data_IF_539717798672
#
_entry.id   IF_539717798672
#
_cell.length_a   1.000
_cell.length_b   1.000
_cell.length_c   1.000
_cell.angle_alpha   90.00
_cell.angle_beta   90.00
_cell.angle_gamma   90.00
#
_symmetry.space_group_name_H-M   'P 1'
#
loop_
_entity.id
_entity.type
_entity.pdbx_description
1 polymer ?
#
# COMPACT_ATOMS: atom_id res chain seq x y z
N UNK A 1 -11.49 21.99 -9.38
CA UNK A 1 -11.98 21.18 -10.54
C UNK A 1 -12.52 20.24 -10.34
N UNK A 2 -13.63 19.18 -10.92
CA UNK A 2 -14.39 17.95 -10.79
C UNK A 2 -14.20 17.09 -12.28
N UNK A 3 -14.57 15.38 -11.34
CA UNK A 3 -14.09 14.53 -12.20
C UNK A 3 -15.42 13.53 -11.55
N UNK A 4 -15.71 13.14 -12.73
CA UNK A 4 -17.10 12.06 -12.62
C UNK A 4 -16.36 10.69 -13.27
N UNK A 5 -16.99 9.61 -12.94
CA UNK A 5 -16.38 8.26 -13.25
C UNK A 5 -17.43 7.17 -12.49
N UNK A 6 -17.26 6.37 -12.74
CA UNK A 6 -18.22 4.99 -12.01
C UNK A 6 -18.48 5.07 -10.42
N UNK A 7 -16.99 5.66 -9.83
CA UNK A 7 -17.11 5.38 -8.60
C UNK A 7 -17.58 6.85 -7.78
N UNK A 8 -18.27 7.58 -8.79
CA UNK A 8 -18.98 9.46 -8.51
C UNK A 8 -18.15 10.38 -8.73
N UNK A 9 -18.69 11.32 -7.83
CA UNK A 9 -17.96 12.52 -8.40
C UNK A 9 -16.64 13.21 -7.51
N UNK A 10 -15.66 13.27 -7.91
CA UNK A 10 -14.02 13.46 -6.80
C UNK A 10 -14.36 15.05 -7.46
N UNK A 11 -14.02 15.78 -5.90
CA UNK A 11 -13.29 17.45 -6.34
C UNK A 11 -11.71 17.21 -6.45
N UNK A 12 -10.96 17.65 -7.57
CA UNK A 12 -9.89 17.89 -7.73
C UNK A 12 -9.57 19.31 -7.31
N UNK A 13 -8.51 19.41 -6.10
CA UNK A 13 -7.60 20.92 -6.00
C UNK A 13 -6.16 20.99 -7.19
N UNK A 14 -5.77 21.83 -7.49
CA UNK A 14 -4.68 22.32 -8.47
C UNK A 14 -4.19 23.24 -7.89
N UNK A 15 -2.64 23.28 -7.16
CA UNK A 15 -1.83 23.96 -6.97
C UNK A 15 -0.65 24.70 -7.91
N UNK A 16 -0.15 25.43 -7.98
CA UNK A 16 1.01 25.90 -8.83
C UNK A 16 2.23 25.65 -7.95
N UNK A 17 3.36 25.05 -8.16
CA UNK A 17 4.41 25.01 -7.38
C UNK A 17 5.69 25.28 -8.41
N UNK A 18 7.08 25.88 -7.39
CA UNK A 18 8.17 26.06 -8.27
C UNK A 18 8.30 25.12 -9.75
N UNK A 19 8.36 23.87 -9.95
CA UNK A 19 8.32 23.07 -10.66
C UNK A 19 7.01 22.69 -11.24
N UNK A 20 6.09 22.89 -11.51
CA UNK A 20 4.61 22.31 -11.98
C UNK A 20 3.80 22.58 -11.30
N UNK A 21 2.58 21.82 -11.41
CA UNK A 21 1.36 21.71 -11.39
C UNK A 21 1.37 20.12 -10.23
N UNK A 22 1.02 20.67 -9.01
CA UNK A 22 0.08 19.69 -7.83
C UNK A 22 -1.24 19.13 -8.24
N UNK A 23 -1.98 18.16 -8.17
CA UNK A 23 -3.05 17.87 -8.43
C UNK A 23 -3.46 16.76 -6.88
N UNK A 24 -4.58 17.54 -6.75
CA UNK A 24 -4.96 16.72 -5.18
C UNK A 24 -6.15 16.09 -5.57
N UNK A 25 -6.65 14.84 -5.08
CA UNK A 25 -7.60 14.18 -4.84
C UNK A 25 -8.05 14.00 -3.60
N UNK A 26 -9.10 13.79 -2.68
CA UNK A 26 -9.72 13.13 -1.57
C UNK A 26 -9.97 11.74 -1.79
N UNK A 27 -8.85 10.80 -1.53
CA UNK A 27 -8.98 9.29 -1.24
C UNK A 27 -10.48 8.83 -0.89
N UNK A 28 -10.95 8.23 -0.56
CA UNK A 28 -12.27 7.35 0.29
C UNK A 28 -12.04 7.19 1.46
N UNK A 29 -12.42 7.02 2.07
CA UNK A 29 -12.26 7.05 4.05
C UNK A 29 -11.96 5.48 3.77
N UNK A 30 -10.72 5.02 4.36
CA UNK A 30 -10.06 3.80 4.78
C UNK A 30 -11.44 2.87 5.61
N UNK A 31 -11.65 1.40 5.08
CA UNK A 31 -11.46 0.81 6.24
C UNK A 31 -10.40 -0.42 6.78
N UNK A 32 -10.00 0.04 8.57
CA UNK A 32 -8.42 -0.48 8.57
C UNK A 32 -9.36 -1.80 8.90
N UNK A 33 -8.44 -2.79 9.30
CA UNK A 33 -8.80 -4.11 9.88
C UNK A 33 -7.66 -4.57 10.45
N UNK A 34 -6.91 -4.66 11.44
CA UNK A 34 -5.99 -6.08 12.06
C UNK A 34 -6.03 -7.38 12.17
N UNK A 35 -5.32 -7.99 11.39
CA UNK A 35 -5.16 -9.27 10.91
C UNK A 35 -4.22 -10.08 11.91
N UNK A 36 -5.08 -11.30 12.26
CA UNK A 36 -4.28 -11.68 13.65
C UNK A 36 -2.81 -12.54 13.23
N UNK A 37 -2.18 -12.89 14.09
CA UNK A 37 -0.95 -13.38 14.35
C UNK A 37 -0.34 -14.83 13.37
N UNK A 38 -1.49 -15.53 13.21
CA UNK A 38 -1.30 -16.67 12.22
C UNK A 38 -1.18 -16.26 10.52
N UNK A 39 -1.75 -15.35 10.61
CA UNK A 39 -1.67 -14.74 9.02
C UNK A 39 -0.82 -13.47 8.87
N UNK A 40 -0.45 -13.29 10.16
CA UNK A 40 0.87 -11.91 10.18
C UNK A 40 1.75 -13.09 9.64
N UNK A 41 1.91 -13.91 10.66
CA UNK A 41 3.06 -14.84 10.08
C UNK A 41 3.46 -15.67 8.91
N UNK A 42 2.04 -15.73 8.57
CA UNK A 42 2.23 -16.64 7.04
C UNK A 42 2.37 -15.67 6.00
N UNK A 43 2.32 -13.78 5.99
CA UNK A 43 2.78 -13.09 5.18
C UNK A 43 4.17 -12.53 5.16
N UNK A 44 4.67 -12.86 6.99
CA UNK A 44 6.20 -12.91 6.48
C UNK A 44 7.15 -14.32 5.65
N UNK A 45 6.64 -15.00 5.85
CA UNK A 45 6.93 -16.70 4.95
C UNK A 45 6.73 -16.07 3.64
N UNK A 46 5.63 -15.69 2.97
CA UNK A 46 5.39 -15.52 1.88
C UNK A 46 6.48 -14.44 1.25
N UNK A 47 6.71 -13.34 2.09
CA UNK A 47 8.04 -12.44 1.82
C UNK A 47 9.14 -13.03 2.16
N UNK A 48 9.53 -13.62 2.80
CA UNK A 48 10.69 -14.43 2.99
C UNK A 48 11.45 -13.69 4.17
N UNK A 49 10.78 -13.11 4.53
CA UNK A 49 11.68 -12.04 5.30
C UNK A 49 10.48 -11.70 6.50
N UNK A 50 11.00 -11.41 8.14
CA UNK A 50 10.46 -11.12 9.01
C UNK A 50 9.33 -10.00 8.92
N UNK A 51 8.24 -9.45 9.22
CA UNK A 51 7.67 -7.68 9.34
C UNK A 51 8.51 -7.19 10.40
N UNK A 52 8.30 -6.18 10.51
CA UNK A 52 8.99 -5.25 11.73
C UNK A 52 8.13 -5.36 12.95
N UNK A 53 8.80 -5.51 13.86
CA UNK A 53 8.46 -6.61 15.14
C UNK A 53 7.45 -5.15 16.03
N UNK A 54 6.47 -5.89 16.36
CA UNK A 54 5.38 -5.21 16.98
C UNK A 54 3.97 -4.43 16.51
N UNK A 55 4.69 -4.35 15.08
CA UNK A 55 3.75 -3.59 13.72
C UNK A 55 2.71 -4.89 13.26
N UNK A 56 1.15 -4.46 13.35
CA UNK A 56 0.69 -5.49 12.80
C UNK A 56 0.66 -5.46 10.94
N UNK A 57 -0.22 -6.85 10.72
CA UNK A 57 -0.77 -6.67 9.34
C UNK A 57 -1.97 -5.59 9.02
N UNK A 58 -1.97 -5.04 8.37
CA UNK A 58 -3.31 -4.44 8.59
C UNK A 58 -3.92 -4.79 6.77
N UNK A 59 -5.22 -5.14 6.84
CA UNK A 59 -6.49 -5.06 5.85
C UNK A 59 -6.83 -3.11 5.28
N UNK A 60 -6.44 -2.83 4.49
CA UNK A 60 -6.88 -1.87 4.22
C UNK A 60 -7.86 -1.75 2.99
N UNK A 61 -9.44 -1.11 2.61
CA UNK A 61 -10.26 -1.01 2.31
C UNK A 61 -10.44 0.66 1.62
N UNK A 62 -10.09 0.80 0.80
CA UNK A 62 -10.07 2.29 0.21
C UNK A 62 -11.10 1.91 -1.59
N UNK A 63 -11.65 0.92 -1.45
CA UNK A 63 -12.35 0.73 -2.48
C UNK A 63 -11.96 -0.58 -3.40
N UNK A 64 -10.20 -0.27 -3.32
CA UNK A 64 -9.29 -1.31 -3.34
C UNK A 64 -8.73 -1.97 -2.06
N UNK A 65 -8.48 -3.03 -2.33
CA UNK A 65 -7.99 -3.90 -0.36
C UNK A 65 -7.07 -4.06 -0.97
N UNK A 66 -5.83 -4.03 0.38
CA UNK A 66 -4.68 -3.96 0.21
C UNK A 66 -4.53 -4.47 1.68
N UNK A 67 -3.76 -5.55 1.63
CA UNK A 67 -3.21 -6.11 3.03
C UNK A 67 -1.84 -5.51 3.03
N UNK A 68 -1.76 -4.61 4.11
CA UNK A 68 -0.16 -3.64 4.82
C UNK A 68 0.46 -3.88 5.61
N UNK A 69 2.13 -4.11 5.32
CA UNK A 69 3.19 -4.71 6.24
C UNK A 69 4.38 -3.93 6.38
N UNK A 70 4.52 -3.39 7.78
CA UNK A 70 5.66 -2.37 7.55
C UNK A 70 6.79 -3.12 7.77
N UNK A 71 7.88 -3.43 7.17
CA UNK A 71 9.52 -3.91 6.95
C UNK A 71 10.43 -2.99 7.69
N UNK A 72 10.29 -1.66 8.55
CA UNK A 72 11.49 -1.02 9.32
C UNK A 72 12.14 -0.35 8.65
N UNK A 73 12.53 -0.73 7.29
CA UNK A 73 13.55 0.14 6.15
C UNK A 73 13.38 -0.29 4.67
N UNK A 74 13.85 0.75 4.10
CA UNK A 74 13.80 0.75 2.92
C UNK A 74 14.75 -0.09 2.15
N UNK A 75 15.57 -0.83 2.69
CA UNK A 75 16.77 -1.65 2.30
C UNK A 75 15.94 -3.20 2.52
N UNK A 76 15.20 -3.20 3.49
CA UNK A 76 14.52 -4.60 3.85
C UNK A 76 13.61 -4.82 2.47
N UNK A 77 12.87 -3.31 2.39
CA UNK A 77 11.66 -3.40 1.36
C UNK A 77 12.33 -3.59 -0.35
N UNK A 78 13.50 -2.79 -0.77
CA UNK A 78 14.01 -3.23 -2.01
C UNK A 78 14.88 -4.32 -2.12
N UNK A 79 15.13 -5.61 -1.00
CA UNK A 79 16.21 -6.57 -1.34
C UNK A 79 14.99 -7.50 -1.55
N UNK A 80 13.47 -7.31 -0.99
CA UNK A 80 12.43 -8.24 -1.26
C UNK A 80 12.36 -9.32 -2.46
N UNK A 81 12.33 -10.83 -2.21
CA UNK A 81 12.08 -11.70 -3.44
C UNK A 81 10.89 -12.73 -3.15
N UNK A 82 9.72 -11.84 -3.10
CA UNK A 82 8.49 -12.85 -2.05
C UNK A 82 7.72 -14.10 -3.22
N UNK A 83 7.77 -15.13 -2.71
CA UNK A 83 6.73 -15.84 -3.34
C UNK A 83 5.38 -15.44 -3.64
N UNK A 84 5.14 -15.70 -5.14
CA UNK A 84 3.91 -15.14 -5.82
C UNK A 84 2.89 -15.94 -5.22
N UNK A 85 3.15 -17.25 -5.79
CA UNK A 85 2.06 -18.56 -5.09
C UNK A 85 1.49 -18.14 -3.85
N UNK A 86 2.65 -17.77 -2.54
CA UNK A 86 1.94 -17.85 -1.50
C UNK A 86 1.25 -16.28 -1.33
N UNK A 87 1.60 -15.53 -1.81
CA UNK A 87 0.74 -13.78 -1.99
C UNK A 87 -0.59 -13.96 -2.38
N UNK A 88 -0.58 -14.77 -3.48
CA UNK A 88 -1.81 -15.04 -3.87
C UNK A 88 -2.92 -15.89 -3.11
N UNK A 89 -2.12 -16.72 -2.73
CA UNK A 89 -2.82 -17.89 -1.84
C UNK A 89 -3.48 -16.93 -0.50
N UNK A 90 -2.85 -15.96 0.21
CA UNK A 90 -2.89 -15.27 1.04
C UNK A 90 -4.24 -14.00 0.39
N UNK A 91 -3.90 -13.43 -0.63
CA UNK A 91 -4.40 -12.56 -0.90
C UNK A 91 -6.37 -13.06 -1.27
N UNK A 92 -6.20 -14.37 -1.63
CA UNK A 92 -7.90 -15.16 -1.88
C UNK A 92 -8.27 -15.59 -0.96
N UNK A 93 -7.18 -15.63 0.63
CA UNK A 93 -8.21 -15.72 1.73
C UNK A 93 -8.47 -14.87 2.63
N UNK A 94 -7.73 -13.38 2.11
CA UNK A 94 -8.02 -12.29 2.98
C UNK A 94 -8.79 -11.53 2.24
N UNK A 95 -9.09 -11.77 1.19
CA UNK A 95 -10.51 -11.01 -0.19
C UNK A 95 -9.50 -9.76 -0.12
N UNK A 96 -8.19 -9.66 -0.81
CA UNK A 96 -7.24 -9.32 -1.18
C UNK A 96 -6.85 -8.53 -1.98
N UNK A 97 -6.68 -7.68 -2.69
CA UNK A 97 -5.98 -7.40 -3.80
C UNK A 97 -4.41 -8.04 -4.21
N UNK A 98 -3.75 -8.42 -2.93
CA UNK A 98 -2.34 -8.05 -3.18
C UNK A 98 -1.59 -7.65 -1.34
N UNK A 99 -0.40 -7.80 -1.58
CA UNK A 99 0.08 -7.41 0.03
C UNK A 99 1.10 -5.76 -0.57
N UNK A 100 1.57 -4.85 0.30
CA UNK A 100 1.69 -3.85 0.12
C UNK A 100 2.90 -3.54 1.39
N UNK A 101 3.72 -3.34 0.93
CA UNK A 101 5.19 -3.23 2.15
C UNK A 101 5.72 -2.08 1.99
N UNK A 102 6.24 -1.27 3.40
CA UNK A 102 7.05 -0.22 3.27
C UNK A 102 7.60 -0.34 4.19
N UNK A 103 8.57 0.49 4.34
CA UNK A 103 9.72 0.66 5.06
C UNK A 103 10.52 2.29 5.18
N UNK A 104 10.86 2.89 6.40
CA UNK A 104 11.37 4.37 6.43
C UNK A 104 12.33 4.53 5.33
N UNK A 105 12.37 5.60 4.56
CA UNK A 105 13.73 5.87 3.36
C UNK A 105 14.36 7.05 4.39
N UNK A 106 15.61 6.58 3.95
CA UNK A 106 16.83 7.37 4.62
C UNK A 106 17.52 8.16 3.61
N UNK A 107 16.82 8.48 2.42
CA UNK A 107 17.30 9.51 1.24
C UNK A 107 17.09 11.20 1.59
N UNK A 108 16.28 11.28 2.57
CA UNK A 108 16.12 13.07 2.82
C UNK A 108 15.16 13.80 1.69
N UNK A 109 14.28 13.06 0.93
CA UNK A 109 13.55 13.22 -0.01
C UNK A 109 12.28 12.34 0.49
N UNK A 110 12.31 11.71 0.62
CA UNK A 110 11.04 10.11 0.66
C UNK A 110 10.52 9.96 1.90
N UNK A 111 9.72 9.72 2.65
CA UNK A 111 9.24 9.11 4.08
C UNK A 111 9.41 7.93 4.05
N UNK A 112 8.84 7.23 3.24
CA UNK A 112 9.07 5.79 3.07
C UNK A 112 9.20 4.54 1.11
N UNK A 113 10.36 4.13 1.31
CA UNK A 113 9.47 3.25 0.36
C UNK A 113 8.65 2.10 0.74
N UNK A 114 7.97 2.26 -1.23
CA UNK A 114 6.84 1.14 -0.94
C UNK A 114 7.15 0.19 -1.88
N UNK A 115 6.92 -1.08 -2.02
CA UNK A 115 6.57 -2.51 -2.98
C UNK A 115 4.93 -2.50 -2.98
N UNK A 116 4.68 -3.12 -4.15
CA UNK A 116 2.98 -4.02 -4.39
C UNK A 116 3.17 -5.13 -4.86
N UNK A 117 2.59 -6.10 -4.19
CA UNK A 117 2.56 -7.61 -4.88
C UNK A 117 1.33 -7.76 -5.50
N UNK A 118 0.66 -8.20 -6.29
CA UNK A 118 -0.89 -8.52 -6.43
C UNK A 118 -1.23 -9.83 -7.28
N UNK A 119 -0.26 -10.56 -7.44
CA UNK A 119 -0.07 -12.16 -8.38
C UNK A 119 -1.87 -13.13 -8.76
N UNK A 120 -2.55 -12.51 -7.88
CA UNK A 120 -3.98 -13.33 -7.76
C UNK A 120 -4.26 -12.20 -9.53
N UNK A 121 -3.85 -11.07 -9.06
CA UNK A 121 -4.42 -10.29 -10.37
C UNK A 121 -3.70 -9.98 -11.74
N UNK A 122 -3.02 -11.10 -11.44
CA UNK A 122 -2.20 -11.32 -13.11
C UNK A 122 -1.14 -10.39 -12.91
N UNK A 123 -0.61 -9.92 -12.31
CA UNK A 123 0.65 -8.30 -11.61
C UNK A 123 1.19 -9.07 -10.58
N UNK A 124 2.44 -9.61 -11.18
CA UNK A 124 3.51 -10.04 -9.76
C UNK A 124 4.10 -8.72 -9.11
N UNK A 125 4.02 -8.26 -9.26
CA UNK A 125 4.20 -6.65 -9.00
C UNK A 125 3.72 -5.39 -9.52
N UNK A 126 2.86 -4.77 -8.58
CA UNK A 126 2.35 -3.70 -9.08
C UNK A 126 3.10 -1.78 -9.23
N UNK A 127 3.40 -1.18 -10.10
CA UNK A 127 3.90 0.04 -9.63
C UNK A 127 3.49 0.65 -8.54
N UNK A 128 3.77 1.51 -7.74
CA UNK A 128 3.51 2.35 -6.56
C UNK A 128 2.26 3.07 -6.93
N UNK A 129 1.15 2.27 -6.47
CA UNK A 129 -0.40 2.79 -6.87
C UNK A 129 -0.33 4.54 -5.91
N UNK A 130 -1.17 5.27 -6.61
CA UNK A 130 -0.71 5.91 -5.46
C UNK A 130 -1.80 6.25 -4.26
N UNK A 131 -2.60 5.46 -3.83
CA UNK A 131 -3.41 5.61 -2.64
C UNK A 131 -2.80 4.48 -1.63
N UNK A 132 -1.60 3.40 -1.77
CA UNK A 132 -0.47 3.08 -0.96
C UNK A 132 0.62 4.09 -0.23
N UNK A 133 0.20 5.37 -0.63
CA UNK A 133 0.69 6.53 -0.02
C UNK A 133 0.46 8.03 0.11
N UNK A 134 -0.73 7.57 0.78
CA UNK A 134 -1.50 8.93 1.30
C UNK A 134 -0.52 9.30 2.61
N UNK A 135 -0.28 10.98 2.14
CA UNK A 135 0.19 11.28 3.47
C UNK A 135 -0.76 11.60 4.34
N UNK A 136 -0.82 11.93 5.66
CA UNK A 136 -1.58 12.17 6.68
C UNK A 136 -2.34 13.51 6.14
N UNK A 137 -3.89 13.25 6.07
CA UNK A 137 -4.57 14.29 6.31
C UNK A 137 -4.26 15.81 6.33
N UNK A 138 -4.38 16.53 4.74
CA UNK A 138 -4.27 18.02 4.70
C UNK A 138 -5.97 18.33 4.36
N UNK A 139 -6.56 19.10 5.45
CA UNK A 139 -7.99 19.31 5.17
C UNK A 139 -8.03 20.40 3.84
N UNK A 140 -8.62 20.15 2.85
CA UNK A 140 -9.07 21.28 2.06
C UNK A 140 -9.95 22.27 2.76
#
# INVERSE_FOLDING_TARGET
MRQECLAGIFDLAIEETKTGKEIFVKAPKAKIMEIGEELRDAAARALGVPLMAESPLLRIDMGVVWLVADMGDAATVAALNPSMDAIAKLSSTLQATGVTVFGRANDGISAVHVRSFAPLQGIPEDPPYAAAATPAWRPF
#
